data_IF_256855967043
#
_entry.id   IF_256855967043
#
_cell.length_a   1.000
_cell.length_b   1.000
_cell.length_c   1.000
_cell.angle_alpha   90.00
_cell.angle_beta   90.00
_cell.angle_gamma   90.00
#
_symmetry.space_group_name_H-M   'P 1'
#
loop_
_entity.id
_entity.type
_entity.pdbx_description
1 polymer ?
#
# COMPACT_ATOMS: atom_id res chain seq x y z
N UNK A 1 0.78 -8.66 -27.46
CA UNK A 1 1.12 -7.97 -26.18
C UNK A 1 0.75 -8.97 -25.05
N UNK A 2 1.28 -9.37 -24.17
CA UNK A 2 1.55 -10.32 -23.25
C UNK A 2 0.79 -9.63 -22.19
N UNK A 3 -0.72 -9.91 -21.66
CA UNK A 3 -1.72 -9.45 -20.95
C UNK A 3 -0.99 -10.02 -19.62
N UNK A 4 -0.68 -11.08 -19.56
CA UNK A 4 -0.15 -11.47 -18.07
C UNK A 4 1.35 -10.76 -17.38
N UNK A 5 1.95 -10.39 -18.25
CA UNK A 5 3.59 -9.37 -17.98
C UNK A 5 3.26 -8.26 -17.82
N UNK A 6 2.10 -7.70 -18.51
CA UNK A 6 1.82 -6.44 -18.45
C UNK A 6 1.13 -6.28 -16.72
N UNK A 7 0.20 -7.19 -16.62
CA UNK A 7 0.10 -7.11 -15.27
C UNK A 7 0.85 -7.48 -14.17
N UNK A 8 1.91 -8.25 -14.44
CA UNK A 8 2.59 -8.38 -13.30
C UNK A 8 3.69 -7.00 -13.31
N UNK A 9 4.22 -6.76 -14.25
CA UNK A 9 4.84 -5.32 -13.95
C UNK A 9 3.58 -4.42 -13.42
N UNK A 10 2.74 -3.80 -14.17
CA UNK A 10 1.81 -2.92 -13.09
C UNK A 10 1.82 -3.24 -11.57
N UNK A 11 1.47 -4.66 -11.57
CA UNK A 11 1.41 -4.76 -9.81
C UNK A 11 2.89 -4.44 -8.99
N UNK A 12 3.82 -5.28 -9.64
CA UNK A 12 5.14 -4.18 -9.15
C UNK A 12 5.56 -3.25 -9.14
N UNK A 13 5.41 -2.42 -10.15
CA UNK A 13 5.31 -0.80 -10.22
C UNK A 13 4.44 -0.03 -8.81
N UNK A 14 3.08 -0.84 -8.73
CA UNK A 14 2.24 -0.07 -7.71
C UNK A 14 2.65 -1.21 -6.00
N UNK A 15 3.39 -2.05 -5.91
CA UNK A 15 4.01 -2.41 -5.04
C UNK A 15 4.86 -1.12 -4.49
N UNK A 16 5.97 -0.95 -5.42
CA UNK A 16 6.96 0.12 -5.27
C UNK A 16 6.76 1.26 -4.83
N UNK A 17 5.93 1.97 -5.79
CA UNK A 17 4.86 3.37 -5.48
C UNK A 17 4.79 3.59 -4.23
N UNK A 18 3.86 2.05 -3.71
CA UNK A 18 3.08 2.22 -2.22
C UNK A 18 4.26 2.62 -1.03
N UNK A 19 5.18 1.85 -1.36
CA UNK A 19 6.58 1.44 -0.31
C UNK A 19 7.17 3.29 -0.56
N UNK A 20 7.58 3.67 -1.94
CA UNK A 20 8.12 5.15 -1.77
C UNK A 20 7.02 6.02 -1.10
N UNK A 21 5.80 5.95 -0.80
CA UNK A 21 4.88 6.86 0.15
C UNK A 21 4.48 6.89 1.32
N UNK A 22 4.58 5.18 1.25
CA UNK A 22 4.61 4.78 3.20
C UNK A 22 6.05 5.10 4.12
N UNK A 23 7.85 5.63 2.73
CA UNK A 23 8.67 6.04 3.18
C UNK A 23 8.67 7.40 3.42
N UNK A 24 8.10 8.02 2.54
CA UNK A 24 7.82 9.68 2.46
C UNK A 24 7.06 9.89 4.13
N UNK A 25 5.82 9.45 4.28
CA UNK A 25 4.89 9.67 5.62
C UNK A 25 5.16 9.38 6.39
N UNK A 26 6.28 8.51 6.82
CA UNK A 26 7.31 8.11 7.67
C UNK A 26 8.27 9.02 8.35
N UNK A 27 9.34 10.10 7.24
CA UNK A 27 9.90 10.36 7.01
C UNK A 27 9.64 12.16 7.57
N UNK A 28 7.94 12.07 7.25
CA UNK A 28 7.54 13.51 8.11
C UNK A 28 7.28 13.54 9.13
N UNK A 29 7.03 12.43 9.98
CA UNK A 29 6.34 12.27 11.11
C UNK A 29 7.06 12.89 12.12
N UNK A 30 8.36 13.45 12.52
CA UNK A 30 9.26 14.27 13.46
C UNK A 30 8.90 15.54 12.96
N UNK A 31 8.18 15.85 12.09
CA UNK A 31 7.85 17.67 11.68
C UNK A 31 6.59 17.71 11.52
N UNK A 32 5.67 16.88 11.76
CA UNK A 32 4.25 17.10 11.80
C UNK A 32 3.49 17.39 13.01
N UNK A 33 2.76 18.41 12.44
CA UNK A 33 1.50 18.77 13.56
C UNK A 33 1.00 18.22 14.15
N UNK A 34 0.42 18.50 15.53
CA UNK A 34 0.12 17.33 16.37
C UNK A 34 -1.71 16.97 15.98
N UNK A 35 -2.57 17.84 14.99
CA UNK A 35 -3.34 17.89 13.91
C UNK A 35 -3.47 16.83 12.51
N UNK A 36 -2.15 16.75 12.36
CA UNK A 36 -2.12 15.89 11.35
C UNK A 36 -1.27 14.46 11.40
N UNK A 37 -0.64 14.52 12.59
CA UNK A 37 -0.60 12.94 12.69
C UNK A 37 -1.64 11.85 12.81
N UNK A 38 -2.74 11.69 12.87
CA UNK A 38 -3.91 11.10 12.80
C UNK A 38 -3.99 10.63 11.65
N UNK A 39 -4.50 11.84 10.80
CA UNK A 39 -4.47 11.50 9.60
C UNK A 39 -3.68 10.45 8.47
N UNK A 40 -2.32 10.93 9.02
CA UNK A 40 -0.85 10.27 8.51
C UNK A 40 -1.02 8.61 8.94
N UNK A 41 -1.35 8.71 10.07
CA UNK A 41 -1.91 7.11 10.90
C UNK A 41 -2.49 6.47 9.61
N UNK A 42 -3.61 6.82 9.66
CA UNK A 42 -4.81 6.26 9.06
C UNK A 42 -4.06 6.05 7.32
N UNK A 43 -3.78 6.80 6.63
CA UNK A 43 -3.33 6.68 5.31
C UNK A 43 -1.86 5.52 5.32
N UNK A 44 -0.87 5.78 6.17
CA UNK A 44 -0.10 4.34 6.46
C UNK A 44 -0.96 2.72 6.55
N UNK A 45 -1.52 2.76 7.34
CA UNK A 45 -2.55 1.64 7.83
C UNK A 45 -3.53 1.55 6.35
N UNK A 46 -3.74 2.72 4.90
CA UNK A 46 -4.68 2.32 3.73
C UNK A 46 -3.29 1.54 3.16
N UNK A 47 -2.19 2.50 2.72
CA UNK A 47 -0.71 1.91 2.47
C UNK A 47 -0.32 0.52 2.16
N UNK A 48 -0.57 -0.39 3.89
CA UNK A 48 -0.07 -1.77 4.37
C UNK A 48 -1.06 -2.38 3.50
N UNK A 49 -2.92 -2.10 3.28
CA UNK A 49 -3.80 -2.80 2.46
C UNK A 49 -3.57 -3.09 1.48
N UNK A 50 -3.00 -1.94 0.80
CA UNK A 50 -3.23 -1.75 -1.05
C UNK A 50 -1.66 -2.47 -1.19
N UNK A 51 -0.40 -2.61 -0.05
CA UNK A 51 0.40 -3.63 -0.85
C UNK A 51 0.35 -5.21 -0.47
N UNK A 52 -0.44 -5.57 0.72
CA UNK A 52 -1.23 -6.86 0.77
C UNK A 52 -1.34 -7.35 -0.36
N UNK A 53 -2.42 -5.94 -0.97
CA UNK A 53 -3.39 -6.57 -2.32
C UNK A 53 -2.58 -6.47 -3.50
N UNK A 54 -1.54 -5.63 -3.18
CA UNK A 54 -0.58 -5.48 -5.00
C UNK A 54 0.14 -7.03 -4.56
N UNK A 55 0.37 -6.75 -4.02
CA UNK A 55 1.23 -8.48 -4.02
C UNK A 55 0.49 -9.80 -4.02
N UNK A 56 -0.77 -9.78 -4.14
CA UNK A 56 -2.16 -11.14 -4.49
C UNK A 56 -2.06 -11.74 -3.22
N UNK A 57 -1.49 -10.96 -1.69
CA UNK A 57 -2.30 -11.42 -0.26
C UNK A 57 -3.96 -10.83 -0.12
N UNK A 58 -4.79 -10.98 -0.68
CA UNK A 58 -5.93 -11.78 -0.23
C UNK A 58 -6.11 -12.98 0.76
N UNK A 59 -6.68 -12.49 1.87
CA UNK A 59 -7.16 -13.18 2.52
C UNK A 59 -8.80 -13.00 1.93
N UNK A 60 -8.96 -13.54 1.23
CA UNK A 60 -10.41 -14.09 0.72
C UNK A 60 -10.68 -14.85 1.88
N UNK A 61 -11.80 -13.92 2.45
CA UNK A 61 -12.86 -14.90 3.67
C UNK A 61 -12.68 -15.97 2.47
N UNK A 62 -12.37 -17.29 2.95
CA UNK A 62 -13.20 -18.96 2.97
C UNK A 62 -14.19 -18.58 3.51
N UNK A 63 -15.70 -18.30 2.58
CA UNK A 63 -16.55 -18.98 2.66
C UNK A 63 -16.96 -20.74 2.66
N UNK A 64 -16.43 -20.90 3.52
CA UNK A 64 -16.97 -22.52 3.60
C UNK A 64 -18.46 -22.88 3.10
N UNK A 65 -18.24 -24.05 2.29
CA UNK A 65 -19.71 -24.60 2.24
C UNK A 65 -19.78 -25.34 3.21
#
# INVERSE_FOLDING_TARGET
>A
MNVIREYYRRHVYLSNLIDETHYLLTRMEPQEDSKVRPSRTTHLRKLLRYKRRAKGCTNQPKWSN
#
